data_IF_897144268774
#
_entry.id   IF_897144268774
#
_cell.length_a   1.000
_cell.length_b   1.000
_cell.length_c   1.000
_cell.angle_alpha   90.00
_cell.angle_beta   90.00
_cell.angle_gamma   90.00
#
_symmetry.space_group_name_H-M   'P 1'
#
loop_
_entity.id
_entity.type
_entity.pdbx_description
1 polymer ?
#
# COMPACT_ATOMS: atom_id res chain seq x y z
N UNK A 1 15.71 15.69 26.58
CA UNK A 1 15.17 15.54 24.66
C UNK A 1 14.80 14.22 24.47
N UNK A 2 14.08 14.05 24.20
CA UNK A 2 13.46 12.48 23.93
C UNK A 2 14.24 12.39 22.41
N UNK A 3 14.90 11.08 22.31
CA UNK A 3 15.35 10.39 20.83
C UNK A 3 14.83 9.82 20.39
N UNK A 4 14.34 9.96 19.20
CA UNK A 4 13.57 9.42 17.85
C UNK A 4 14.29 8.66 16.65
N UNK A 5 14.29 7.22 16.46
CA UNK A 5 14.79 6.47 15.45
C UNK A 5 14.19 6.70 14.60
N UNK A 6 14.13 6.42 13.45
CA UNK A 6 13.37 5.98 11.85
C UNK A 6 13.66 5.35 11.50
N UNK A 7 13.61 3.84 10.95
CA UNK A 7 14.62 2.95 10.65
C UNK A 7 13.81 3.14 9.08
N UNK A 8 14.27 3.34 8.25
CA UNK A 8 14.02 3.96 6.87
C UNK A 8 13.53 5.31 6.02
N UNK A 9 13.78 5.68 4.90
CA UNK A 9 12.86 7.02 4.96
C UNK A 9 11.79 6.54 4.18
N UNK A 10 11.09 5.39 4.90
CA UNK A 10 9.06 5.37 3.90
C UNK A 10 8.14 7.12 4.28
N UNK A 11 7.41 6.73 3.40
CA UNK A 11 6.71 7.56 3.69
C UNK A 11 5.95 8.24 5.39
N UNK A 12 5.95 7.14 5.69
CA UNK A 12 4.81 6.93 7.55
C UNK A 12 6.31 7.95 8.29
N UNK A 13 7.62 7.09 7.89
CA UNK A 13 8.46 7.83 8.67
C UNK A 13 8.66 9.36 8.85
N UNK A 14 8.92 9.76 7.47
CA UNK A 14 9.52 10.73 6.89
C UNK A 14 8.37 12.00 7.65
N UNK A 15 6.98 12.05 7.45
CA UNK A 15 6.24 12.49 8.30
C UNK A 15 6.04 12.28 9.63
N UNK A 16 6.74 11.50 10.35
CA UNK A 16 6.76 11.23 11.59
C UNK A 16 7.76 12.12 12.05
N UNK A 17 8.98 11.66 11.28
CA UNK A 17 10.25 12.74 11.09
C UNK A 17 10.08 14.07 11.62
N UNK A 18 9.16 14.48 10.45
CA UNK A 18 9.23 16.04 9.86
C UNK A 18 8.01 16.46 11.34
N UNK A 19 6.68 15.87 11.47
CA UNK A 19 6.49 16.09 13.24
C UNK A 19 7.06 16.45 14.07
N UNK A 20 7.44 15.19 14.77
CA UNK A 20 8.18 15.11 15.86
C UNK A 20 9.84 16.13 16.02
N UNK A 21 10.34 16.12 15.03
CA UNK A 21 11.64 17.04 15.21
C UNK A 21 11.13 18.67 15.13
N UNK A 22 10.14 19.40 14.52
CA UNK A 22 9.52 20.65 14.58
C UNK A 22 9.00 20.92 16.16
N UNK A 23 8.73 19.06 16.67
CA UNK A 23 8.41 19.72 18.09
C UNK A 23 9.60 19.35 19.24
N UNK A 24 10.45 19.51 18.98
CA UNK A 24 11.85 19.67 20.04
C UNK A 24 12.48 17.98 20.33
N UNK A 25 11.74 17.03 19.78
CA UNK A 25 12.53 15.64 19.51
C UNK A 25 13.98 15.66 19.33
N UNK A 26 14.71 14.98 19.64
CA UNK A 26 15.88 14.57 18.50
C UNK A 26 15.61 13.54 17.59
N UNK A 27 15.76 13.45 16.16
CA UNK A 27 15.40 12.54 15.81
C UNK A 27 16.24 12.42 14.29
N UNK A 28 16.72 10.98 13.72
CA UNK A 28 17.75 10.93 13.39
C UNK A 28 16.96 9.50 12.36
N UNK A 29 16.78 9.71 11.35
CA UNK A 29 16.18 8.62 10.30
C UNK A 29 17.61 8.07 9.43
N UNK A 30 17.55 6.68 9.56
CA UNK A 30 18.90 6.19 9.32
C UNK A 30 18.15 5.26 7.82
N UNK A 31 18.65 4.95 6.70
CA UNK A 31 18.10 5.09 5.47
C UNK A 31 19.35 4.42 4.83
N UNK A 32 18.97 3.21 4.00
CA UNK A 32 20.28 2.37 2.96
C UNK A 32 20.87 2.66 2.12
N UNK A 33 19.85 3.30 1.43
CA UNK A 33 19.86 3.83 -0.06
C UNK A 33 20.48 5.72 -0.24
N UNK A 34 20.86 6.02 -1.25
CA UNK A 34 21.50 7.35 -1.16
C UNK A 34 20.41 8.31 -1.12
N UNK A 35 20.03 9.50 -0.84
CA UNK A 35 18.98 10.14 -0.89
C UNK A 35 18.46 10.38 -2.36
N UNK A 36 19.46 11.05 -3.57
CA UNK A 36 18.74 10.74 -5.17
C UNK A 36 18.21 8.89 -5.31
N UNK A 37 18.73 8.11 -4.70
CA UNK A 37 17.99 7.00 -5.17
C UNK A 37 16.58 6.60 -4.87
N UNK A 38 16.49 7.43 -3.76
CA UNK A 38 14.69 7.19 -3.05
C UNK A 38 13.75 7.54 -3.63
N UNK A 39 12.46 6.71 -3.70
CA UNK A 39 11.61 5.79 -4.96
C UNK A 39 11.98 5.89 -6.28
N UNK A 40 11.06 4.85 -6.47
CA UNK A 40 11.45 3.92 -7.78
C UNK A 40 10.80 5.43 -8.59
N UNK A 41 11.14 5.02 -10.08
CA UNK A 41 10.82 5.67 -10.80
C UNK A 41 9.38 5.41 -11.77
N UNK A 42 8.67 5.24 -10.82
CA UNK A 42 6.70 5.01 -10.77
C UNK A 42 6.12 6.41 -10.78
N UNK A 43 4.94 6.55 -11.14
CA UNK A 43 3.48 7.48 -11.02
C UNK A 43 2.62 6.76 -9.84
N UNK A 44 2.58 7.65 -8.77
CA UNK A 44 1.06 7.05 -7.89
C UNK A 44 -0.20 7.76 -8.10
N UNK A 45 -1.19 7.30 -7.45
CA UNK A 45 -1.92 7.83 -7.05
C UNK A 45 -2.41 8.45 -5.84
N UNK A 46 -2.55 9.09 -5.09
CA UNK A 46 -3.01 9.54 -3.66
C UNK A 46 -3.76 11.04 -3.54
N UNK A 47 -3.62 11.18 -1.82
CA UNK A 47 -4.44 12.24 -1.77
C UNK A 47 -3.71 13.33 -2.37
N UNK A 48 -3.51 14.70 -2.63
CA UNK A 48 -2.65 15.68 -3.09
C UNK A 48 -3.30 16.66 -1.62
N UNK A 49 -3.72 16.87 -1.55
CA UNK A 49 -4.37 18.07 -0.07
C UNK A 49 -3.71 16.93 1.07
N UNK A 50 -3.84 15.98 1.51
CA UNK A 50 -3.00 15.45 1.97
C UNK A 50 -1.62 15.81 2.34
N UNK A 51 -0.45 15.88 1.08
CA UNK A 51 0.61 15.61 0.82
C UNK A 51 0.58 17.60 1.15
N UNK A 52 0.13 18.53 0.60
CA UNK A 52 -0.17 20.14 0.60
C UNK A 52 -0.18 20.06 2.24
N UNK A 53 -1.29 20.10 2.91
CA UNK A 53 -1.16 19.88 4.68
C UNK A 53 0.02 19.85 5.32
N UNK A 54 0.67 18.44 4.98
CA UNK A 54 2.00 17.74 5.52
C UNK A 54 3.35 19.14 5.25
N UNK A 55 3.82 18.75 3.75
CA UNK A 55 4.68 20.16 3.17
C UNK A 55 4.64 21.50 3.59
N UNK A 56 3.04 22.04 3.68
CA UNK A 56 2.60 23.64 3.53
C UNK A 56 3.04 23.91 2.36
N UNK A 57 3.29 23.35 1.50
CA UNK A 57 3.06 23.89 0.18
C UNK A 57 1.58 23.67 -0.59
N UNK A 58 1.50 24.35 -1.29
CA UNK A 58 -0.22 24.31 -2.38
C UNK A 58 0.60 23.71 -3.56
N UNK A 59 -0.06 22.73 -4.39
CA UNK A 59 -0.34 22.12 -5.53
C UNK A 59 0.53 22.71 -6.68
N UNK A 60 0.27 24.03 -7.08
CA UNK A 60 1.06 25.01 -7.82
C UNK A 60 2.39 25.25 -7.58
N UNK A 61 2.82 25.21 -6.08
CA UNK A 61 4.19 24.69 -5.82
C UNK A 61 4.97 23.65 -6.11
N UNK A 62 4.43 22.91 -6.42
CA UNK A 62 4.72 21.37 -6.48
C UNK A 62 5.61 21.06 -7.75
N UNK A 63 6.83 20.47 -7.96
CA UNK A 63 7.90 20.50 -8.72
C UNK A 63 7.36 20.37 -10.36
N UNK A 64 7.84 21.05 -11.54
CA UNK A 64 6.86 21.05 -12.70
C UNK A 64 7.47 19.83 -12.98
N UNK A 65 6.64 19.10 -13.72
CA UNK A 65 6.57 17.83 -14.38
C UNK A 65 6.27 16.94 -13.43
N UNK A 66 6.28 17.34 -12.42
CA UNK A 66 6.39 15.91 -11.18
C UNK A 66 5.06 15.17 -10.73
N UNK A 67 3.91 16.26 -11.61
CA UNK A 67 2.44 15.12 -11.38
C UNK A 67 1.55 15.67 -12.54
N UNK A 68 0.49 14.50 -12.58
CA UNK A 68 -0.30 15.13 -14.23
C UNK A 68 -1.67 14.21 -13.74
N UNK A 69 -2.60 14.95 -14.43
CA UNK A 69 -3.94 13.85 -14.90
C UNK A 69 -3.99 12.73 -15.31
N UNK A 70 -3.90 11.48 -15.08
CA UNK A 70 -4.70 10.22 -15.32
C UNK A 70 -5.84 10.42 -16.37
N UNK A 71 -5.66 9.83 -17.36
CA UNK A 71 -6.91 9.59 -18.29
C UNK A 71 -8.15 8.61 -17.97
N UNK A 72 -8.89 8.54 -18.42
CA UNK A 72 -10.02 7.41 -18.71
C UNK A 72 -9.12 5.87 -18.82
N UNK A 73 -10.02 5.20 -17.95
CA UNK A 73 -9.51 3.92 -17.80
C UNK A 73 -10.84 2.90 -18.35
N UNK A 74 -10.73 1.41 -18.66
CA UNK A 74 -11.10 0.49 -18.55
C UNK A 74 -10.66 -0.55 -17.88
N UNK A 75 -11.49 -1.76 -17.07
CA UNK A 75 -11.18 -2.89 -17.33
C UNK A 75 -11.11 -4.17 -17.63
N UNK A 76 -10.60 -4.97 -18.33
CA UNK A 76 -11.08 -6.01 -18.90
C UNK A 76 -10.89 -7.10 -18.36
N UNK A 77 -11.88 -8.11 -18.66
CA UNK A 77 -11.91 -9.09 -17.93
C UNK A 77 -10.84 -10.34 -18.11
N UNK A 78 -10.44 -11.44 -17.42
CA UNK A 78 -9.56 -12.49 -17.95
C UNK A 78 -9.39 -12.63 -19.49
N UNK A 79 -10.69 -13.16 -19.83
CA UNK A 79 -10.67 -13.37 -21.49
C UNK A 79 -10.33 -12.48 -22.53
N UNK A 80 -10.56 -10.99 -22.15
CA UNK A 80 -10.49 -9.78 -22.50
C UNK A 80 -11.61 -9.58 -23.50
N UNK A 81 -12.79 -10.45 -23.24
CA UNK A 81 -14.50 -10.42 -24.27
C UNK A 81 -15.03 -9.32 -23.63
N UNK A 82 -15.12 -9.20 -22.28
CA UNK A 82 -15.68 -7.85 -21.30
C UNK A 82 -14.76 -6.73 -21.23
N UNK A 83 -15.20 -5.37 -21.38
CA UNK A 83 -14.43 -4.54 -21.29
C UNK A 83 -15.05 -3.39 -19.89
N UNK A 84 -15.20 -2.79 -18.99
CA UNK A 84 -15.57 -2.09 -18.41
C UNK A 84 -15.10 -0.32 -18.33
N UNK A 85 -15.66 0.52 -19.20
CA UNK A 85 -14.77 1.53 -19.06
C UNK A 85 -15.43 2.53 -17.83
N UNK A 86 -14.48 3.55 -17.59
CA UNK A 86 -14.72 4.65 -16.61
C UNK A 86 -14.43 5.88 -16.97
N UNK A 87 -14.91 6.39 -17.01
CA UNK A 87 -14.79 8.12 -17.39
C UNK A 87 -14.99 9.09 -16.03
N UNK A 88 -13.83 9.57 -16.40
CA UNK A 88 -13.43 11.07 -15.32
C UNK A 88 -13.81 12.24 -16.20
N UNK A 89 -14.75 12.99 -15.34
CA UNK A 89 -14.45 14.19 -15.65
C UNK A 89 -13.71 15.27 -15.12
N UNK A 90 -13.28 16.67 -15.34
CA UNK A 90 -12.60 17.48 -14.61
C UNK A 90 -12.56 17.48 -13.37
N UNK A 91 -13.48 17.32 -12.74
CA UNK A 91 -13.67 17.65 -11.13
C UNK A 91 -13.14 15.86 -10.43
N UNK A 92 -13.44 14.88 -11.37
CA UNK A 92 -13.25 13.20 -11.27
C UNK A 92 -12.20 12.99 -11.36
N UNK A 93 -11.50 13.39 -12.33
CA UNK A 93 -9.42 13.61 -13.28
C UNK A 93 -8.92 13.14 -12.03
N UNK A 94 -8.49 11.96 -11.91
CA UNK A 94 -7.44 11.48 -10.86
C UNK A 94 -6.23 12.01 -10.93
N UNK A 95 -5.05 12.83 -10.17
CA UNK A 95 -3.69 13.24 -10.29
C UNK A 95 -2.59 11.97 -9.69
N UNK A 96 -2.10 11.79 -10.28
CA UNK A 96 -0.60 11.04 -9.75
C UNK A 96 0.71 11.29 -10.31
N UNK A 97 1.65 11.27 -9.30
CA UNK A 97 2.74 12.47 -9.01
C UNK A 97 3.73 11.07 -9.14
N UNK A 98 4.84 11.17 -9.78
CA UNK A 98 6.24 10.25 -9.49
C UNK A 98 6.81 10.48 -8.20
N UNK A 99 7.21 9.10 -7.87
CA UNK A 99 7.57 8.96 -6.22
C UNK A 99 8.49 9.30 -5.84
N UNK A 100 9.51 9.50 -6.76
CA UNK A 100 10.65 10.66 -6.53
C UNK A 100 11.16 11.82 -6.05
N UNK A 101 10.07 13.00 -6.66
CA UNK A 101 9.47 13.96 -6.43
C UNK A 101 8.99 14.37 -4.90
N UNK A 102 7.72 13.23 -4.91
CA UNK A 102 7.18 12.84 -3.51
C UNK A 102 7.88 12.64 -2.43
N UNK A 103 9.03 11.60 -2.72
CA UNK A 103 9.94 11.40 -1.36
C UNK A 103 10.75 12.64 -1.09
N UNK A 104 11.08 13.29 -1.81
CA UNK A 104 12.77 14.49 -2.05
C UNK A 104 11.51 15.43 -1.27
N UNK A 105 10.33 15.86 -1.88
CA UNK A 105 9.21 16.50 -0.85
C UNK A 105 9.31 16.26 0.64
N UNK A 106 9.37 15.50 0.82
CA UNK A 106 9.13 14.54 2.32
C UNK A 106 10.57 14.61 3.25
N UNK A 107 11.47 14.65 2.22
CA UNK A 107 12.64 14.65 3.15
C UNK A 107 12.84 15.88 3.16
N UNK A 108 12.90 17.00 2.30
CA UNK A 108 13.37 18.25 2.44
C UNK A 108 12.48 18.93 3.69
N UNK A 109 11.07 18.36 3.65
CA UNK A 109 10.20 18.42 5.25
C UNK A 109 10.85 18.59 6.16
N UNK A 110 11.36 17.25 6.60
CA UNK A 110 11.72 16.71 7.35
C UNK A 110 13.24 17.58 7.87
N UNK A 111 13.77 17.45 6.98
CA UNK A 111 15.42 18.40 7.18
C UNK A 111 15.10 19.46 7.43
N UNK A 112 13.87 20.61 7.02
CA UNK A 112 13.39 21.84 7.06
C UNK A 112 12.97 22.03 8.62
N UNK A 113 12.63 21.24 9.32
CA UNK A 113 11.76 20.76 10.70
C UNK A 113 12.98 20.40 11.69
N UNK A 114 13.92 20.06 11.18
CA UNK A 114 15.11 19.28 11.71
C UNK A 114 15.78 18.39 11.95
N UNK A 115 14.86 17.42 11.47
CA UNK A 115 15.02 15.91 11.43
C UNK A 115 17.00 15.40 10.92
N UNK A 116 17.79 14.64 11.53
CA UNK A 116 19.02 14.21 10.59
C UNK A 116 18.16 13.23 9.65
N UNK A 117 19.62 13.12 8.89
CA UNK A 117 19.25 11.50 8.28
C UNK A 117 20.95 11.12 8.16
N UNK A 118 20.67 9.76 7.93
CA UNK A 118 22.26 9.15 7.69
C UNK A 118 21.92 8.12 6.42
N UNK A 119 22.25 8.28 5.71
CA UNK A 119 21.87 7.58 4.33
C UNK A 119 23.42 7.09 3.97
N UNK A 120 22.79 5.50 2.80
CA UNK A 120 23.84 4.73 2.45
C UNK A 120 24.07 4.07 3.82
N UNK A 121 23.29 3.63 4.85
CA UNK A 121 23.52 3.19 6.36
C UNK A 121 22.63 2.44 6.19
N UNK A 122 22.84 0.60 6.09
CA UNK A 122 21.47 -0.34 6.50
C UNK A 122 21.29 -0.99 8.05
N UNK A 123 20.45 -0.73 8.42
CA UNK A 123 19.89 -1.50 9.69
C UNK A 123 20.10 -2.96 9.59
N UNK A 124 20.65 -3.72 10.37
CA UNK A 124 20.68 -4.81 10.55
C UNK A 124 19.66 -5.82 11.37
N UNK A 125 19.35 -5.02 12.61
CA UNK A 125 18.23 -5.68 13.78
C UNK A 125 18.15 -4.96 14.53
N UNK A 126 17.33 -4.91 15.08
CA UNK A 126 16.67 -4.17 16.54
C UNK A 126 17.89 -4.49 17.65
N UNK A 127 18.47 -3.58 18.66
CA UNK A 127 18.66 -3.69 19.83
C UNK A 127 17.45 -3.88 20.60
N UNK A 128 17.44 -4.78 21.68
CA UNK A 128 16.56 -5.22 22.46
C UNK A 128 17.53 -5.07 23.92
N UNK A 129 16.13 -5.17 24.97
CA UNK A 129 16.35 -5.70 26.27
C UNK A 129 15.10 -6.28 26.34
N UNK A 130 15.11 -7.56 26.36
CA UNK A 130 14.02 -8.21 26.69
C UNK A 130 13.18 -8.45 25.57
N UNK A 131 11.79 -8.29 25.43
CA UNK A 131 11.26 -7.67 24.82
C UNK A 131 11.11 -5.95 23.97
N UNK A 132 11.75 -4.53 24.93
CA UNK A 132 11.91 -3.82 24.99
C UNK A 132 12.71 -3.42 23.52
N UNK A 133 12.60 -2.30 22.49
CA UNK A 133 13.51 -2.23 21.70
C UNK A 133 13.90 -0.79 22.16
N UNK A 134 15.64 -1.11 22.58
CA UNK A 134 16.16 -0.06 22.67
C UNK A 134 17.03 0.85 21.91
N UNK A 135 16.66 0.69 20.28
CA UNK A 135 17.23 1.10 19.09
C UNK A 135 17.59 0.25 18.20
N UNK A 136 18.45 0.55 17.20
CA UNK A 136 19.00 -0.44 16.10
C UNK A 136 20.52 -0.70 15.90
N UNK A 137 20.63 -1.56 15.48
CA UNK A 137 22.46 -2.70 14.78
C UNK A 137 22.56 -2.32 13.23
N UNK A 138 23.32 -1.39 13.37
CA UNK A 138 23.58 -1.52 11.39
C UNK A 138 24.29 -2.55 10.69
N UNK A 139 24.55 -2.69 9.65
CA UNK A 139 25.43 -4.15 8.83
C UNK A 139 26.68 -3.81 8.82
N UNK A 140 26.72 -2.64 9.48
CA UNK A 140 28.53 -2.41 9.38
C UNK A 140 29.07 -2.23 11.39
N UNK A 141 28.53 -2.26 12.16
CA UNK A 141 27.98 -2.79 13.27
C UNK A 141 27.88 -1.74 14.67
N UNK A 142 27.74 -0.47 14.02
CA UNK A 142 27.62 0.76 14.52
C UNK A 142 25.76 0.49 15.64
N UNK A 143 25.84 1.10 16.66
CA UNK A 143 24.30 0.60 17.31
C UNK A 143 24.49 2.05 17.93
N UNK A 144 22.96 2.28 17.05
CA UNK A 144 21.93 3.41 17.58
C UNK A 144 20.86 3.53 18.64
N UNK A 145 21.43 4.14 19.72
CA UNK A 145 20.48 4.30 21.02
C UNK A 145 18.74 5.32 20.54
N UNK A 146 17.75 4.97 21.26
CA UNK A 146 17.20 5.76 21.14
C UNK A 146 15.87 5.37 22.28
N UNK A 147 15.12 6.13 22.56
CA UNK A 147 13.64 6.34 23.30
C UNK A 147 12.52 5.44 22.57
N UNK A 148 12.38 5.31 21.46
CA UNK A 148 11.43 4.69 20.44
C UNK A 148 12.30 4.64 19.09
N UNK A 149 11.75 3.43 17.89
CA UNK A 149 12.30 3.19 16.88
C UNK A 149 11.01 2.79 15.95
N UNK A 150 10.84 3.86 15.38
CA UNK A 150 9.69 4.27 14.23
C UNK A 150 10.09 3.25 12.89
N UNK A 151 9.98 2.16 12.96
CA UNK A 151 9.96 1.19 11.91
C UNK A 151 9.20 1.48 10.73
N UNK A 152 9.70 2.28 9.24
CA UNK A 152 9.15 2.56 8.08
C UNK A 152 10.14 1.96 7.02
N UNK A 153 11.06 0.66 7.22
CA UNK A 153 11.63 -0.26 6.45
C UNK A 153 11.12 -1.12 5.50
N UNK A 154 9.65 -0.59 5.70
CA UNK A 154 8.97 -1.63 4.38
C UNK A 154 8.74 -2.90 4.67
N UNK A 155 8.22 -3.62 3.73
CA UNK A 155 7.23 -5.49 3.98
C UNK A 155 8.68 -6.08 4.86
N UNK A 156 9.63 -6.50 4.50
CA UNK A 156 10.70 -6.95 5.10
C UNK A 156 11.30 -6.15 5.62
N UNK A 157 11.21 -5.18 6.24
CA UNK A 157 12.46 -4.57 8.05
C UNK A 157 13.02 -5.73 8.15
N UNK A 158 14.22 -5.34 8.42
CA UNK A 158 14.81 -5.71 8.97
C UNK A 158 14.73 -5.69 10.45
N UNK A 159 14.13 -4.86 11.32
CA UNK A 159 14.01 -4.25 12.81
C UNK A 159 12.41 -5.46 13.11
N UNK A 160 11.46 -5.66 12.32
CA UNK A 160 10.33 -6.08 12.64
C UNK A 160 10.49 -7.49 12.27
N UNK A 161 11.74 -8.01 11.42
CA UNK A 161 11.75 -9.29 10.97
C UNK A 161 12.65 -10.13 12.28
N UNK A 162 13.65 -8.98 13.23
CA UNK A 162 14.27 -9.67 14.32
C UNK A 162 13.38 -9.38 15.39
N UNK A 163 12.38 -8.58 15.52
CA UNK A 163 11.82 -8.39 17.00
C UNK A 163 11.95 -9.78 18.21
N UNK A 164 12.15 -9.74 19.51
CA UNK A 164 11.68 -10.76 20.07
C UNK A 164 10.26 -11.19 19.70
N UNK A 165 10.19 -12.56 20.05
CA UNK A 165 9.07 -13.48 20.17
C UNK A 165 8.02 -12.91 20.56
N UNK A 166 8.37 -12.23 22.26
CA UNK A 166 7.90 -11.92 23.14
C UNK A 166 6.82 -10.30 23.12
N UNK A 167 7.11 -9.65 21.96
CA UNK A 167 6.68 -8.80 21.28
C UNK A 167 5.10 -9.11 20.67
N UNK A 168 4.86 -10.44 20.29
CA UNK A 168 3.48 -10.65 19.45
C UNK A 168 3.67 -10.23 18.57
N UNK A 169 4.23 -9.59 17.66
CA UNK A 169 3.85 -8.83 16.30
C UNK A 169 3.85 -9.73 15.21
N UNK A 170 3.05 -10.14 14.45
CA UNK A 170 3.07 -10.85 13.28
C UNK A 170 3.75 -10.67 12.19
N UNK A 171 4.90 -11.44 11.72
CA UNK A 171 5.78 -11.41 11.35
C UNK A 171 5.61 -12.60 9.86
N UNK A 172 4.56 -13.08 9.80
CA UNK A 172 4.71 -14.07 8.86
C UNK A 172 3.84 -13.80 7.60
N UNK A 173 4.44 -13.91 6.58
CA UNK A 173 4.03 -13.63 5.04
C UNK A 173 3.37 -14.56 4.50
N UNK A 174 2.02 -14.89 3.99
CA UNK A 174 1.02 -15.97 3.43
C UNK A 174 1.28 -15.59 2.31
N UNK A 175 1.02 -17.04 0.93
CA UNK A 175 0.93 -16.27 -0.43
C UNK A 175 -0.69 -15.69 -0.40
N UNK A 176 -0.11 -14.48 -1.49
CA UNK A 176 -1.25 -13.11 -1.80
C UNK A 176 -1.00 -12.10 -0.39
N UNK A 177 -0.13 -12.40 0.26
CA UNK A 177 0.04 -10.92 1.10
C UNK A 177 0.85 -10.18 0.64
N UNK A 178 1.49 -10.45 -0.55
CA UNK A 178 2.33 -9.42 -1.53
C UNK A 178 1.63 -9.73 -2.86
N UNK A 179 2.12 -8.35 -3.28
CA UNK A 179 1.81 -8.37 -4.92
C UNK A 179 3.17 -8.05 -5.56
N UNK A 180 3.99 -8.86 -6.30
CA UNK A 180 4.81 -8.69 -7.07
C UNK A 180 4.64 -7.41 -8.25
N UNK A 181 5.42 -6.50 -8.47
CA UNK A 181 5.58 -5.93 -9.46
C UNK A 181 6.85 -5.60 -10.11
N UNK A 182 6.56 -5.59 -11.84
CA UNK A 182 7.36 -5.30 -12.72
C UNK A 182 6.75 -4.03 -13.61
N UNK A 183 7.80 -2.93 -13.62
CA UNK A 183 6.56 -1.55 -13.94
C UNK A 183 8.11 -0.73 -14.76
N UNK A 184 7.54 -0.42 -15.99
CA UNK A 184 8.29 0.28 -16.97
C UNK A 184 7.72 1.55 -17.53
N UNK A 185 8.44 2.57 -18.09
CA UNK A 185 7.80 3.44 -18.65
C UNK A 185 8.67 3.12 -20.49
N UNK A 186 7.72 2.90 -21.29
CA UNK A 186 8.15 3.36 -22.89
C UNK A 186 8.18 4.30 -23.96
N UNK A 187 9.31 4.31 -24.67
CA UNK A 187 9.02 5.31 -25.75
C UNK A 187 7.87 5.02 -26.15
N UNK A 188 7.18 5.82 -27.15
CA UNK A 188 5.76 5.71 -27.45
C UNK A 188 6.52 5.88 -29.22
N UNK A 189 5.63 5.07 -30.35
CA UNK A 189 5.75 5.11 -31.57
C UNK A 189 4.71 5.53 -32.08
N UNK A 190 4.75 6.54 -33.36
CA UNK A 190 3.75 6.72 -34.31
C UNK A 190 2.76 6.26 -34.76
N UNK A 191 2.76 4.85 -34.46
CA UNK A 191 1.54 4.26 -34.66
C UNK A 191 0.31 4.48 -33.96
N UNK A 192 -1.10 4.26 -34.23
CA UNK A 192 -2.31 5.03 -33.73
C UNK A 192 -2.63 4.28 -32.17
N UNK A 193 -3.25 4.99 -31.49
CA UNK A 193 -3.52 4.62 -30.65
C UNK A 193 -4.88 4.31 -29.77
N UNK A 194 -5.41 3.06 -29.44
CA UNK A 194 -6.67 3.04 -28.87
C UNK A 194 -7.40 4.27 -28.37
N UNK A 195 -8.85 4.28 -28.13
CA UNK A 195 -9.51 5.04 -27.25
C UNK A 195 -9.39 5.15 -25.95
N UNK A 196 -9.15 3.91 -25.35
CA UNK A 196 -9.04 4.08 -23.43
C UNK A 196 -7.87 4.21 -23.60
N UNK A 197 -6.90 5.14 -22.90
CA UNK A 197 -5.65 4.96 -23.07
C UNK A 197 -5.09 4.46 -21.63
N UNK A 198 -5.72 4.05 -20.77
CA UNK A 198 -5.55 3.23 -19.53
C UNK A 198 -6.67 2.01 -19.32
N UNK A 199 -5.73 1.03 -19.68
CA UNK A 199 -6.27 -0.42 -19.51
C UNK A 199 -5.68 -1.39 -18.64
N UNK A 200 -6.56 -1.98 -17.55
CA UNK A 200 -5.70 -2.54 -16.31
C UNK A 200 -7.05 -3.90 -16.95
N UNK A 201 -6.01 -5.26 -16.81
CA UNK A 201 -6.19 -6.57 -17.42
C UNK A 201 -6.33 -7.58 -15.83
N UNK A 202 -7.45 -7.87 -15.52
CA UNK A 202 -6.72 -8.87 -14.82
C UNK A 202 -6.55 -10.24 -14.68
N UNK A 203 -6.44 -10.83 -14.11
CA UNK A 203 -5.49 -12.47 -14.47
C UNK A 203 -5.21 -12.20 -15.66
N UNK A 204 -4.42 -11.51 -16.33
CA UNK A 204 -3.67 -11.42 -17.56
C UNK A 204 -2.81 -12.88 -17.62
N UNK A 205 -3.10 -13.35 -18.97
CA UNK A 205 -2.52 -14.53 -19.56
C UNK A 205 -2.96 -15.52 -17.95
N UNK A 206 -3.67 -15.45 -17.72
CA UNK A 206 -4.67 -16.60 -16.51
C UNK A 206 -3.51 -16.85 -15.41
N UNK A 207 -3.14 -15.69 -15.51
CA UNK A 207 -1.87 -15.24 -14.21
C UNK A 207 -2.46 -14.98 -12.89
N UNK A 208 -2.55 -15.24 -11.63
CA UNK A 208 -3.67 -14.15 -10.94
C UNK A 208 -2.53 -13.01 -9.99
N UNK A 209 -3.23 -11.87 -10.55
CA UNK A 209 -3.05 -10.53 -10.18
C UNK A 209 -3.52 -9.48 -11.48
N UNK A 210 -2.58 -8.54 -11.79
CA UNK A 210 -3.50 -7.51 -12.42
C UNK A 210 -1.84 -6.95 -13.37
N UNK A 211 -2.20 -6.17 -14.61
CA UNK A 211 -1.32 -5.71 -15.29
C UNK A 211 -2.36 -4.90 -16.03
N UNK A 212 -1.27 -3.95 -16.64
CA UNK A 212 -1.92 -2.52 -17.10
C UNK A 212 -1.13 -2.33 -18.32
N UNK A 213 -1.74 -1.34 -18.99
CA UNK A 213 -1.12 -0.62 -20.63
C UNK A 213 -1.45 0.75 -20.27
N UNK A 214 -0.94 1.51 -19.85
CA UNK A 214 -1.02 2.91 -20.07
C UNK A 214 -0.72 3.91 -20.57
N UNK A 215 -1.13 4.71 -21.93
CA UNK A 215 -0.70 5.65 -22.70
C UNK A 215 -0.93 6.84 -22.34
N UNK A 216 0.44 7.90 -22.06
CA UNK A 216 0.37 8.77 -22.10
C UNK A 216 1.02 9.91 -22.91
N UNK A 217 0.92 11.05 -22.69
CA UNK A 217 1.19 11.71 -23.80
C UNK A 217 2.72 11.14 -24.73
N UNK A 218 3.94 11.15 -23.80
CA UNK A 218 4.78 10.64 -24.55
C UNK A 218 5.33 9.34 -24.53
N UNK A 219 4.54 8.63 -23.30
CA UNK A 219 5.08 7.45 -23.23
C UNK A 219 4.04 6.38 -22.40
N UNK A 220 4.62 4.61 -22.88
CA UNK A 220 3.46 3.97 -22.47
C UNK A 220 4.01 3.20 -20.91
N UNK A 221 3.41 3.56 -20.16
CA UNK A 221 3.58 2.77 -19.16
C UNK A 221 2.77 1.31 -18.90
N UNK A 222 3.40 -0.13 -18.56
CA UNK A 222 3.09 -1.28 -18.71
C UNK A 222 3.55 -1.51 -17.13
N UNK A 223 2.45 -2.06 -16.26
CA UNK A 223 2.71 -2.91 -15.24
C UNK A 223 2.52 -4.51 -15.45
N UNK A 224 3.16 -5.05 -15.42
CA UNK A 224 3.28 -6.53 -15.13
C UNK A 224 3.61 -6.51 -13.82
N UNK A 225 1.88 -7.60 -12.94
CA UNK A 225 1.86 -7.93 -11.74
C UNK A 225 1.51 -9.01 -11.27
N UNK A 226 1.77 -9.87 -10.43
CA UNK A 226 0.94 -11.21 -9.99
C UNK A 226 1.39 -10.99 -8.41
N UNK A 227 0.47 -12.29 -8.16
CA UNK A 227 0.39 -12.39 -6.99
C UNK A 227 1.68 -13.59 -6.26
N UNK A 228 2.42 -14.15 -7.20
CA UNK A 228 3.61 -15.11 -7.25
C UNK A 228 4.71 -14.41 -7.89
N UNK A 229 6.07 -14.60 -7.37
CA UNK A 229 7.30 -14.51 -8.29
C UNK A 229 7.13 -14.85 -9.22
N UNK A 230 7.67 -13.65 -10.27
CA UNK A 230 7.79 -14.14 -11.41
C UNK A 230 9.40 -13.37 -12.21
N UNK A 231 9.81 -14.16 -13.00
CA UNK A 231 11.66 -13.50 -13.64
C UNK A 231 11.57 -13.18 -14.98
N UNK A 232 12.21 -12.65 -15.38
CA UNK A 232 12.42 -11.79 -17.02
C UNK A 232 12.03 -12.71 -17.93
N UNK A 233 12.23 -13.78 -17.68
CA UNK A 233 11.57 -14.85 -18.91
C UNK A 233 10.06 -14.15 -19.40
N UNK A 234 8.89 -14.30 -17.96
CA UNK A 234 8.32 -13.75 -18.18
C UNK A 234 7.85 -12.41 -18.12
N UNK A 235 8.70 -11.41 -17.75
CA UNK A 235 8.34 -9.97 -18.11
C UNK A 235 8.47 -9.50 -19.93
N UNK A 236 9.71 -10.50 -20.05
CA UNK A 236 9.50 -10.85 -21.76
C UNK A 236 8.27 -10.78 -22.51
N UNK A 237 7.94 -12.17 -22.74
CA UNK A 237 6.96 -12.79 -22.91
C UNK A 237 5.66 -11.94 -22.64
N UNK A 238 5.19 -11.43 -21.56
CA UNK A 238 4.27 -9.98 -21.27
C UNK A 238 4.50 -8.78 -21.91
N UNK A 239 5.81 -8.74 -22.27
CA UNK A 239 5.75 -7.40 -22.97
C UNK A 239 5.41 -7.56 -24.76
N UNK A 240 6.00 -8.85 -24.99
CA UNK A 240 5.58 -8.95 -26.59
C UNK A 240 4.08 -9.09 -26.27
N UNK A 241 3.60 -9.56 -26.18
CA UNK A 241 1.92 -9.47 -25.44
C UNK A 241 1.44 -8.13 -26.11
N UNK A 242 1.89 -6.95 -24.80
CA UNK A 242 1.77 -5.87 -24.61
C UNK A 242 1.58 -5.36 -26.22
N UNK A 243 2.55 -5.61 -27.07
CA UNK A 243 3.50 -4.63 -27.65
C UNK A 243 2.37 -5.11 -29.22
N UNK A 244 2.01 -6.50 -28.84
CA UNK A 244 1.21 -6.57 -29.86
C UNK A 244 -0.63 -6.28 -29.63
N UNK A 245 -0.77 -6.23 -28.71
CA UNK A 245 -1.75 -5.43 -28.43
C UNK A 245 -1.57 -3.94 -28.62
N UNK A 246 -1.06 -3.69 -28.34
CA UNK A 246 -0.25 -2.14 -28.14
C UNK A 246 0.74 -1.93 -29.25
N UNK A 247 0.59 -1.65 -30.54
CA UNK A 247 1.66 -1.53 -31.25
C UNK A 247 2.03 -0.43 -31.35
N UNK A 248 1.84 1.10 -30.79
CA UNK A 248 2.51 1.76 -29.72
C UNK A 248 3.55 1.84 -28.93
N UNK A 249 3.45 0.61 -28.55
CA UNK A 249 4.50 0.53 -27.33
C UNK A 249 6.01 0.54 -28.45
N UNK A 250 6.88 1.46 -27.88
CA UNK A 250 8.27 1.35 -28.00
C UNK A 250 9.02 0.45 -27.23
N UNK A 251 10.16 0.04 -28.12
CA UNK A 251 10.92 -1.01 -27.12
C UNK A 251 12.28 -0.18 -26.08
N UNK A 252 12.35 0.95 -26.25
CA UNK A 252 13.31 1.47 -25.58
C UNK A 252 12.46 2.01 -23.66
N UNK A 253 13.30 1.78 -22.81
CA UNK A 253 12.95 1.72 -21.71
C UNK A 253 13.20 3.29 -21.25
N UNK A 254 12.03 4.16 -21.05
CA UNK A 254 12.77 5.58 -20.45
C UNK A 254 13.04 5.89 -19.08
N UNK A 255 12.18 5.20 -18.30
CA UNK A 255 11.55 4.81 -16.95
C UNK A 255 11.49 3.67 -16.28
N UNK A 256 11.48 3.19 -15.16
CA UNK A 256 11.34 2.19 -14.18
C UNK A 256 11.75 1.07 -14.51
N UNK A 257 11.42 -0.15 -15.24
CA UNK A 257 12.66 -1.40 -15.37
C UNK A 257 12.68 -1.97 -14.34
N UNK A 258 12.24 -1.55 -13.15
CA UNK A 258 12.35 -1.92 -11.87
C UNK A 258 11.33 -3.02 -11.38
N UNK A 259 11.62 -4.07 -10.31
CA UNK A 259 10.84 -4.32 -9.23
C UNK A 259 10.11 -3.96 -8.33
N UNK A 260 8.87 -4.29 -8.30
CA UNK A 260 8.51 -3.68 -6.29
C UNK A 260 7.92 -4.84 -5.84
N UNK A 261 7.84 -4.90 -4.63
CA UNK A 261 6.77 -5.48 -4.10
C UNK A 261 5.99 -4.53 -3.13
N UNK A 262 4.63 -5.01 -3.09
CA UNK A 262 3.52 -4.09 -2.21
C UNK A 262 2.99 -4.82 -1.81
N UNK A 263 2.56 -4.89 -0.37
CA UNK A 263 2.01 -5.10 0.62
C UNK A 263 0.56 -5.39 0.22
N UNK A 264 -0.21 -6.63 0.30
CA UNK A 264 -1.75 -6.39 -0.03
C UNK A 264 -2.93 -7.11 0.81
N UNK A 265 -2.23 -7.23 1.83
CA UNK A 265 -3.02 -7.70 3.21
C UNK A 265 -3.66 -6.70 4.20
N UNK A 266 -4.84 -6.98 4.54
CA UNK A 266 -5.16 -5.98 6.19
C UNK A 266 -3.66 -5.78 7.19
N UNK A 267 -3.79 -4.22 7.43
CA UNK A 267 -2.79 -4.00 8.28
C UNK A 267 -2.85 -5.29 9.53
N UNK A 268 -1.42 -5.14 10.11
CA UNK A 268 -1.27 -5.99 11.73
C UNK A 268 -2.20 -5.44 12.51
N UNK A 269 -2.52 -6.24 13.38
CA UNK A 269 -3.63 -6.15 14.75
C UNK A 269 -3.13 -5.55 15.61
N UNK A 270 -1.55 -5.85 15.82
CA UNK A 270 -0.80 -5.30 16.82
C UNK A 270 0.55 -4.80 16.04
N UNK A 271 0.87 -3.87 16.53
CA UNK A 271 2.30 -3.02 14.98
C UNK A 271 3.26 -2.13 16.30
N UNK A 272 3.13 -2.68 17.98
CA UNK A 272 3.56 -1.41 18.62
C UNK A 272 4.20 -2.62 20.02
N UNK A 273 5.60 -2.45 20.23
CA UNK A 273 5.72 -2.80 21.06
C UNK A 273 6.25 -2.15 22.87
N UNK A 274 7.31 -2.10 23.51
CA UNK A 274 7.72 -1.35 24.17
C UNK A 274 9.48 -0.83 22.90
N UNK A 275 9.08 0.29 23.19
CA UNK A 275 10.47 1.10 22.04
C UNK A 275 9.96 1.02 21.24
N UNK A 276 8.91 0.85 20.11
CA UNK A 276 8.63 0.28 18.97
C UNK A 276 7.83 0.45 18.25
N UNK A 277 7.32 1.16 17.12
CA UNK A 277 6.23 1.22 16.06
C UNK A 277 6.61 0.84 15.00
N UNK A 278 5.54 0.19 14.00
CA UNK A 278 6.02 -0.37 13.05
C UNK A 278 5.02 0.68 12.30
N UNK A 279 4.79 1.31 11.21
CA UNK A 279 4.34 2.45 10.41
C UNK A 279 5.02 1.81 8.68
N UNK A 280 3.65 2.10 7.70
CA UNK A 280 3.71 2.23 6.07
C UNK A 280 3.85 0.27 6.05
N UNK A 281 4.22 0.35 4.99
CA UNK A 281 4.74 -1.17 4.85
C UNK A 281 4.63 -2.35 5.30
N UNK A 282 6.17 -1.69 7.03
CA UNK A 282 6.51 -2.45 7.24
C UNK A 282 5.03 -3.03 8.46
N UNK A 283 4.01 -2.36 8.34
CA UNK A 283 2.83 -2.39 9.44
C UNK A 283 1.93 -2.90 8.39
N UNK A 284 2.07 -3.07 6.93
CA UNK A 284 1.01 -3.37 5.98
C UNK A 284 -0.31 -2.27 5.57
N UNK A 285 0.57 -1.08 5.82
CA UNK A 285 -0.71 0.09 5.58
C UNK A 285 -0.80 0.23 4.54
N UNK A 286 -1.58 -0.50 3.28
CA UNK A 286 -1.54 -0.61 1.98
C UNK A 286 -3.35 -0.53 2.23
N UNK A 287 -3.99 -0.47 0.92
CA UNK A 287 -5.19 -0.99 0.31
C UNK A 287 -5.33 -2.18 -0.13
N UNK A 288 -5.69 -3.88 0.23
CA UNK A 288 -5.49 -4.84 -0.19
C UNK A 288 -5.57 -4.83 -1.40
N UNK A 289 -6.96 -4.13 -2.05
CA UNK A 289 -7.40 -4.31 -3.21
C UNK A 289 -6.78 -4.21 -4.35
N UNK A 290 -6.26 -2.80 -4.40
CA UNK A 290 -5.66 -1.63 -5.11
C UNK A 290 -4.29 -1.77 -4.65
N UNK A 291 -3.60 -2.11 -3.80
CA UNK A 291 -2.12 -1.65 -3.38
C UNK A 291 -1.44 0.14 -3.29
N UNK A 292 -2.66 0.63 -2.98
CA UNK A 292 -2.62 2.54 -2.73
C UNK A 292 -2.22 2.36 -1.03
N UNK A 293 -1.06 2.64 -0.80
CA UNK A 293 -0.34 2.69 0.59
C UNK A 293 -0.21 3.65 1.16
N UNK A 294 0.49 5.37 -0.36
CA UNK A 294 1.09 6.14 0.59
C UNK A 294 0.14 7.31 1.20
N UNK A 295 -1.40 7.09 0.93
CA UNK A 295 -2.28 7.85 1.69
C UNK A 295 -2.58 7.00 3.34
N UNK A 296 -2.60 6.08 2.97
CA UNK A 296 -2.50 4.84 4.87
C UNK A 296 -1.14 5.65 5.10
N UNK A 297 0.21 5.59 4.62
CA UNK A 297 1.16 5.53 5.48
C UNK A 297 1.92 7.06 5.90
N UNK A 298 1.20 8.16 5.30
CA UNK A 298 0.85 9.51 5.40
C UNK A 298 0.49 9.94 6.71
N UNK A 299 -0.98 9.27 6.83
CA UNK A 299 -1.93 9.15 7.94
C UNK A 299 -1.11 8.62 9.19
N UNK A 300 -0.55 7.54 8.50
CA UNK A 300 -0.13 6.57 10.24
C UNK A 300 1.12 7.74 10.66
N UNK A 301 1.87 8.31 9.81
CA UNK A 301 3.33 9.13 10.22
C UNK A 301 2.57 10.20 10.76
N UNK A 302 1.54 10.33 10.24
CA UNK A 302 0.84 12.03 11.31
C UNK A 302 0.22 11.51 12.94
N UNK A 303 -0.65 9.90 12.94
CA UNK A 303 -1.16 9.84 14.18
C UNK A 303 -0.09 9.50 15.29
N UNK A 304 0.96 8.79 14.95
CA UNK A 304 2.17 8.33 15.55
C UNK A 304 2.78 9.70 16.28
N UNK A 305 2.84 10.69 15.12
CA UNK A 305 3.27 11.96 15.97
C UNK A 305 2.63 12.68 16.54
N UNK A 306 1.86 12.35 16.51
CA UNK A 306 0.97 13.08 17.59
C UNK A 306 0.75 12.44 19.04
N UNK A 307 0.64 11.16 18.59
CA UNK A 307 0.24 10.05 20.45
C UNK A 307 1.98 10.41 20.86
N UNK A 308 2.89 10.07 19.98
CA UNK A 308 4.66 10.54 20.62
C UNK A 308 4.56 12.30 21.60
N UNK A 309 3.68 12.81 20.85
CA UNK A 309 4.00 14.58 21.22
C UNK A 309 3.10 14.69 22.37
N UNK A 310 2.13 14.14 22.39
CA UNK A 310 0.95 14.23 23.65
C UNK A 310 1.42 13.28 25.12
N UNK A 311 2.47 12.05 24.33
CA UNK A 311 3.22 11.43 25.57
C UNK A 311 4.74 11.58 25.74
N UNK A 312 5.24 12.81 25.20
CA UNK A 312 6.09 13.18 25.63
C UNK A 312 7.73 12.76 26.64
N UNK A 313 6.27 13.02 28.00
CA UNK A 313 6.79 12.90 29.09
C UNK A 313 6.62 11.77 29.67
N UNK A 314 6.46 10.76 28.83
CA UNK A 314 6.26 9.34 29.35
C UNK A 314 7.21 8.42 28.58
N UNK A 315 7.71 6.97 28.84
CA UNK A 315 8.03 6.25 28.45
C UNK A 315 6.93 5.60 27.17
N UNK A 316 7.91 5.07 26.23
CA UNK A 316 7.27 4.80 25.22
C UNK A 316 7.00 2.60 25.05
N UNK A 317 5.95 3.12 26.27
CA UNK A 317 5.86 1.20 26.29
C UNK A 317 4.84 1.30 25.48
N UNK A 318 4.71 -0.06 25.21
CA UNK A 318 3.30 -0.91 23.93
C UNK A 318 1.99 -0.17 24.38
N UNK A 319 1.68 0.49 25.99
CA UNK A 319 0.78 0.77 26.64
C UNK A 319 0.41 2.11 26.19
N UNK A 320 1.07 2.64 25.78
CA UNK A 320 1.44 4.18 25.86
C UNK A 320 0.74 4.29 23.96
N UNK A 321 1.95 3.42 23.59
CA UNK A 321 1.90 3.13 21.90
C UNK A 321 0.40 2.50 21.18
N UNK A 322 -0.32 2.16 22.05
CA UNK A 322 -1.51 1.34 21.76
C UNK A 322 -2.60 2.27 20.96
N UNK A 323 -2.49 3.62 21.96
CA UNK A 323 -3.80 4.41 21.07
C UNK A 323 -3.02 4.72 19.32
N UNK A 324 -1.88 4.81 19.56
CA UNK A 324 -1.37 4.90 17.74
C UNK A 324 -2.23 3.57 17.33
N UNK A 325 -1.74 2.59 17.83
CA UNK A 325 -2.30 1.48 16.98
C UNK A 325 -3.78 1.19 16.95
N UNK A 326 -4.59 1.55 18.25
CA UNK A 326 -5.79 1.65 17.84
C UNK A 326 -6.64 2.97 16.58
N UNK A 327 -6.20 3.93 16.82
CA UNK A 327 -6.70 5.01 16.24
C UNK A 327 -6.42 4.97 15.03
N UNK A 328 -5.39 4.19 14.32
CA UNK A 328 -4.87 3.90 12.70
C UNK A 328 -6.11 2.44 12.26
N UNK A 329 -6.03 1.54 13.11
CA UNK A 329 -6.84 0.85 13.23
C UNK A 329 -8.20 1.27 12.90
N UNK A 330 -9.08 1.94 13.92
CA UNK A 330 -10.76 2.58 13.40
C UNK A 330 -10.61 3.36 12.15
N UNK A 331 -9.64 4.13 12.06
CA UNK A 331 -9.68 5.59 11.39
C UNK A 331 -9.50 4.64 9.74
N UNK A 332 -8.76 3.54 9.33
CA UNK A 332 -7.61 3.13 8.29
C UNK A 332 -7.97 1.42 7.63
N UNK A 333 -7.41 1.37 9.15
CA UNK A 333 -7.48 -0.81 9.10
C UNK A 333 -8.91 -0.96 8.94
N UNK A 334 -10.14 -0.80 9.40
CA UNK A 334 -11.28 -1.44 9.02
C UNK A 334 -11.69 -1.48 7.53
N UNK A 335 -11.24 -0.32 7.04
CA UNK A 335 -11.51 -0.12 5.37
C UNK A 335 -10.63 -0.84 4.78
N UNK A 336 -9.55 -1.13 4.87
CA UNK A 336 -8.33 -1.87 4.19
C UNK A 336 -8.79 -3.51 5.04
N UNK A 337 -9.22 -3.79 5.95
CA UNK A 337 -9.78 -5.22 5.88
C UNK A 337 -11.06 -5.53 5.12
N UNK A 338 -11.81 -4.72 5.18
CA UNK A 338 -13.39 -5.64 4.49
C UNK A 338 -12.18 -5.47 2.78
N UNK A 339 -11.69 -4.98 2.72
CA UNK A 339 -11.25 -4.92 1.14
C UNK A 339 -10.23 -6.11 0.80
N UNK A 340 -9.97 -6.62 1.77
CA UNK A 340 -8.81 -7.83 2.04
C UNK A 340 -9.94 -8.82 1.83
N UNK A 341 -11.16 -8.78 2.44
CA UNK A 341 -12.23 -10.87 2.11
C UNK A 341 -12.50 -10.16 0.79
N UNK A 342 -12.85 -8.92 0.31
CA UNK A 342 -13.20 -8.82 -1.65
C UNK A 342 -11.79 -9.72 -1.93
N UNK A 343 -10.58 -9.16 -2.09
CA UNK A 343 -9.20 -9.07 -2.77
C UNK A 343 -9.53 -10.92 -2.59
N UNK A 344 -9.77 -11.34 -1.60
CA UNK A 344 -9.18 -13.04 -1.14
C UNK A 344 -10.05 -13.83 -2.02
N UNK A 345 -11.46 -13.28 -1.94
CA UNK A 345 -12.60 -14.07 -2.49
C UNK A 345 -12.05 -13.58 -4.18
N UNK A 346 -11.92 -12.87 -4.81
CA UNK A 346 -11.39 -13.05 -6.35
C UNK A 346 -10.50 -13.72 -6.53
N UNK A 347 -9.34 -13.98 -5.62
CA UNK A 347 -8.13 -15.07 -6.17
C UNK A 347 -8.51 -16.25 -5.37
N UNK A 348 -9.59 -16.61 -4.70
CA UNK A 348 -10.24 -18.20 -4.24
C UNK A 348 -11.03 -18.06 -5.61
N UNK A 349 -10.64 -17.87 -6.64
CA UNK A 349 -11.85 -17.89 -7.90
C UNK A 349 -10.48 -18.20 -9.15
N UNK A 350 -11.14 -19.12 -10.01
CA UNK A 350 -10.29 -19.75 -11.15
C UNK A 350 -10.61 -18.33 -12.27
N UNK A 351 -9.69 -18.08 -13.09
CA UNK A 351 -9.87 -17.36 -13.87
C UNK A 351 -11.19 -17.43 -14.97
N UNK A 352 -12.29 -18.26 -15.18
CA UNK A 352 -13.52 -18.65 -15.56
C UNK A 352 -14.55 -18.02 -14.38
N UNK A 353 -13.88 -18.12 -13.10
CA UNK A 353 -14.97 -17.27 -12.52
C UNK A 353 -14.84 -16.10 -12.26
N UNK A 354 -13.45 -15.22 -12.51
CA UNK A 354 -13.51 -13.88 -12.89
C UNK A 354 -14.15 -13.55 -13.79
N UNK A 355 -14.38 -14.07 -15.36
CA UNK A 355 -14.48 -13.95 -16.26
C UNK A 355 -15.98 -14.17 -16.16
N UNK A 356 -16.77 -14.98 -15.32
CA UNK A 356 -18.00 -15.19 -15.51
C UNK A 356 -18.40 -13.33 -14.25
N UNK A 357 -18.20 -13.19 -13.63
CA UNK A 357 -18.48 -11.96 -12.98
C UNK A 357 -18.70 -10.66 -13.76
N UNK A 358 -17.67 -10.73 -14.52
CA UNK A 358 -17.26 -9.56 -15.85
C UNK A 358 -19.03 -9.55 -16.93
N UNK A 359 -18.43 -10.71 -17.49
CA UNK A 359 -19.55 -11.01 -18.38
C UNK A 359 -21.14 -10.85 -17.75
N UNK A 360 -21.21 -11.56 -16.95
CA UNK A 360 -22.73 -11.68 -16.39
C UNK A 360 -22.93 -9.96 -15.39
N UNK A 361 -22.14 -8.75 -15.92
CA UNK A 361 -22.65 -7.89 -14.98
C UNK A 361 -22.28 -7.45 -13.49
N UNK A 362 -21.85 -8.60 -13.07
CA UNK A 362 -22.14 -8.81 -11.20
C UNK A 362 -20.73 -7.71 -11.05
N UNK A 363 -19.48 -7.58 -11.11
CA UNK A 363 -18.73 -6.19 -11.31
C UNK A 363 -19.02 -5.17 -12.43
N UNK A 364 -19.47 -3.99 -11.72
CA UNK A 364 -20.02 -2.79 -12.35
C UNK A 364 -18.97 -1.76 -12.76
N UNK A 365 -18.98 -0.75 -12.86
CA UNK A 365 -17.70 0.37 -13.52
C UNK A 365 -17.56 1.16 -11.65
N UNK A 366 -18.95 1.14 -11.12
CA UNK A 366 -19.43 1.80 -10.04
C UNK A 366 -18.76 1.36 -8.78
N UNK A 367 -18.46 -0.51 -8.61
CA UNK A 367 -17.20 -1.31 -7.96
C UNK A 367 -15.89 -0.72 -8.12
N UNK A 368 -15.73 -0.12 -9.23
CA UNK A 368 -13.85 0.04 -9.70
C UNK A 368 -13.44 1.07 -9.78
N UNK A 369 -14.62 2.54 -9.73
CA UNK A 369 -14.20 3.56 -9.21
C UNK A 369 -14.32 4.03 -8.24
N UNK A 370 -14.54 3.21 -7.45
CA UNK A 370 -14.51 3.94 -5.95
C UNK A 370 -15.71 4.63 -5.72
N UNK A 371 -16.42 4.32 -6.56
CA UNK A 371 -18.07 5.38 -6.44
C UNK A 371 -19.35 4.28 -5.44
N UNK A 372 -18.84 3.08 -5.33
CA UNK A 372 -19.97 2.18 -4.82
C UNK A 372 -20.09 2.24 -3.16
N UNK A 373 -19.83 3.74 -2.55
CA UNK A 373 -20.28 3.75 -1.46
C UNK A 373 -21.62 3.74 -1.20
N UNK A 374 -22.33 3.99 -2.07
CA UNK A 374 -23.95 4.02 -2.30
C UNK A 374 -24.77 3.15 -3.63
N UNK A 375 -24.36 1.48 -3.26
CA UNK A 375 -25.08 0.55 -3.79
C UNK A 375 -26.85 0.69 -3.16
N UNK A 376 -27.51 0.89 -4.53
CA UNK A 376 -28.66 1.11 -4.56
C UNK A 376 -29.71 -0.30 -4.40
N UNK A 377 -30.71 -0.34 -3.91
CA UNK A 377 -31.33 -2.38 -3.97
C UNK A 377 -31.48 -2.68 -5.42
N UNK A 378 -32.06 -1.84 -6.30
CA UNK A 378 -31.92 -2.22 -7.68
C UNK A 378 -30.78 -2.61 -8.12
N UNK A 379 -29.80 -2.09 -7.94
CA UNK A 379 -27.85 -2.38 -8.38
C UNK A 379 -28.01 -3.89 -7.43
N UNK A 380 -28.21 -3.85 -6.46
CA UNK A 380 -27.91 -5.49 -5.33
C UNK A 380 -28.60 -6.78 -6.17
N UNK A 381 -29.97 -6.23 -6.24
CA UNK A 381 -30.66 -7.15 -6.46
C UNK A 381 -30.54 -7.55 -8.16
N UNK A 382 -30.41 -6.60 -8.96
CA UNK A 382 -29.27 -6.83 -10.54
C UNK A 382 -27.95 -8.08 -10.52
N UNK A 383 -27.42 -7.41 -9.44
CA UNK A 383 -26.22 -8.44 -9.12
C UNK A 383 -26.59 -9.77 -8.88
N UNK A 384 -27.53 -9.93 -7.68
CA UNK A 384 -27.89 -11.25 -7.26
C UNK A 384 -28.57 -12.16 -8.37
N UNK A 385 -29.63 -11.72 -9.03
CA UNK A 385 -30.04 -12.28 -10.31
C UNK A 385 -29.05 -13.09 -11.33
N UNK A 386 -28.29 -11.64 -11.18
CA UNK A 386 -26.69 -12.24 -12.72
C UNK A 386 -25.76 -13.17 -12.01
N UNK A 387 -25.79 -12.94 -10.53
CA UNK A 387 -24.74 -14.02 -9.99
C UNK A 387 -25.27 -15.12 -9.91
N UNK A 388 -26.58 -15.72 -9.82
CA UNK A 388 -27.26 -16.88 -9.41
C UNK A 388 -27.08 -17.62 -10.57
N UNK A 389 -27.05 -16.97 -11.86
CA UNK A 389 -26.64 -18.23 -12.97
C UNK A 389 -25.29 -18.81 -12.75
N UNK A 390 -24.07 -18.41 -11.95
CA UNK A 390 -23.59 -19.51 -11.48
C UNK A 390 -23.38 -19.10 -10.04
N UNK A 391 -24.10 -19.92 -9.21
CA UNK A 391 -24.15 -19.78 -7.64
C UNK A 391 -22.56 -20.00 -6.98
N UNK A 392 -22.06 -21.35 -7.20
CA UNK A 392 -20.49 -21.13 -6.59
C UNK A 392 -19.74 -20.14 -7.14
N UNK A 393 -19.41 -19.25 -7.88
CA UNK A 393 -18.84 -17.70 -7.78
C UNK A 393 -19.56 -17.02 -7.50
N UNK A 394 -20.44 -16.68 -7.03
CA UNK A 394 -21.05 -15.94 -6.60
C UNK A 394 -21.07 -15.75 -5.24
N UNK A 395 -21.65 -17.14 -4.70
CA UNK A 395 -21.19 -17.12 -3.17
C UNK A 395 -20.23 -17.41 -2.78
N UNK A 396 -18.78 -17.27 -3.70
CA UNK A 396 -17.54 -16.88 -3.26
C UNK A 396 -17.51 -15.76 -2.75
N UNK A 397 -17.71 -14.52 -3.38
CA UNK A 397 -17.45 -13.33 -3.93
C UNK A 397 -18.62 -12.77 -2.40
N UNK A 398 -19.88 -13.37 -2.43
CA UNK A 398 -20.75 -12.54 -1.22
C UNK A 398 -19.98 -13.62 0.43
N UNK A 399 -19.75 -14.51 0.23
CA UNK A 399 -18.47 -14.99 1.33
C UNK A 399 -17.50 -13.94 1.94
N UNK A 400 -16.62 -13.47 0.48
CA UNK A 400 -15.65 -12.32 0.98
C UNK A 400 -16.14 -11.19 1.21
N UNK A 401 -17.23 -10.96 0.71
CA UNK A 401 -17.88 -9.51 1.74
C UNK A 401 -18.40 -9.45 2.65
N UNK A 402 -18.89 -11.01 3.41
CA UNK A 402 -19.46 -11.08 4.63
C UNK A 402 -17.78 -11.42 5.31
N UNK A 403 -17.16 -11.85 5.18
CA UNK A 403 -16.10 -12.23 6.27
C UNK A 403 -14.96 -10.91 6.72
N UNK A 404 -15.02 -10.21 5.15
CA UNK A 404 -14.19 -8.76 5.34
C UNK A 404 -14.79 -7.39 6.05
N UNK A 405 -16.48 -7.76 5.84
CA UNK A 405 -17.67 -6.89 6.78
C UNK A 405 -17.05 -7.16 8.36
N UNK A 406 -17.29 -8.80 8.85
CA UNK A 406 -16.64 -9.40 10.00
C UNK A 406 -15.62 -8.66 10.03
N UNK A 407 -14.39 -8.89 9.85
CA UNK A 407 -12.98 -8.64 10.38
C UNK A 407 -13.02 -6.84 10.50
N UNK A 408 -13.39 -5.92 9.56
CA UNK A 408 -13.64 -4.57 9.72
C UNK A 408 -14.56 -4.05 10.50
N UNK A 409 -15.43 -4.63 10.94
CA UNK A 409 -16.56 -4.21 12.72
C UNK A 409 -15.10 -4.35 13.99
N UNK A 410 -14.44 -6.01 13.85
CA UNK A 410 -13.58 -6.00 15.09
C UNK A 410 -12.48 -5.25 14.93
N UNK A 411 -11.88 -5.01 13.71
CA UNK A 411 -10.57 -3.38 13.42
C UNK A 411 -11.83 -2.40 13.81
N UNK A 412 -12.72 -2.23 13.74
CA UNK A 412 -13.56 -0.92 14.63
C UNK A 412 -13.66 -0.55 15.76
N UNK A 413 -13.33 -1.79 16.40
CA UNK A 413 -13.82 -1.97 17.81
C UNK A 413 -12.98 -3.06 18.69
N UNK A 414 -11.21 -2.18 18.41
CA UNK A 414 -10.25 -2.72 18.74
C UNK A 414 -10.09 -3.22 20.46
N UNK A 415 -9.90 -3.22 21.55
CA UNK A 415 -9.50 -3.63 22.38
C UNK A 415 -9.15 -2.22 23.15
N UNK A 416 -9.93 -1.26 24.14
CA UNK A 416 -9.75 -0.01 24.66
C UNK A 416 -8.19 0.10 25.62
N UNK A 417 -7.58 -0.49 25.99
CA UNK A 417 -6.54 -0.85 27.27
C UNK A 417 -5.55 -1.65 26.46
N UNK A 418 -4.78 -1.51 26.53
CA UNK A 418 -3.05 -2.50 26.18
C UNK A 418 -3.68 -3.50 27.40
N UNK A 419 -3.75 -5.02 26.54
CA UNK A 419 -3.31 -6.13 27.05
C UNK A 419 -3.33 -7.21 25.86
N UNK A 420 -2.17 -7.75 26.37
CA UNK A 420 -1.67 -9.01 25.20
C UNK A 420 -2.54 -10.25 25.39
N UNK A 421 -3.28 -10.27 26.02
CA UNK A 421 -4.02 -11.59 25.94
C UNK A 421 -5.19 -11.46 25.53
N UNK A 422 -5.89 -10.12 25.58
CA UNK A 422 -7.01 -9.51 25.18
C UNK A 422 -7.09 -9.41 23.21
N UNK A 423 -5.93 -8.66 23.38
CA UNK A 423 -5.54 -7.87 21.89
C UNK A 423 -5.55 -9.58 21.01
N UNK A 424 -4.78 -10.91 21.17
CA UNK A 424 -4.52 -11.89 21.11
C UNK A 424 -5.63 -12.76 20.45
N UNK A 425 -6.68 -12.28 21.62
CA UNK A 425 -7.92 -13.58 21.31
C UNK A 425 -8.71 -12.35 20.64
N UNK A 426 -8.46 -10.83 20.41
CA UNK A 426 -9.33 -10.52 19.22
C UNK A 426 -8.85 -10.78 18.44
N UNK A 427 -7.48 -10.26 17.45
CA UNK A 427 -6.66 -10.62 16.90
C UNK A 427 -6.98 -11.70 15.98
N UNK A 428 -7.02 -13.42 16.97
CA UNK A 428 -7.56 -14.41 16.66
C UNK A 428 -8.82 -14.71 16.05
N UNK A 429 -10.11 -13.80 16.47
CA UNK A 429 -11.07 -13.71 15.77
C UNK A 429 -11.03 -13.01 14.44
N UNK A 430 -10.34 -12.60 14.46
CA UNK A 430 -10.03 -11.78 12.88
C UNK A 430 -9.79 -12.42 11.96
N UNK A 431 -8.62 -13.60 12.80
CA UNK A 431 -8.48 -14.63 12.06
C UNK A 431 -9.45 -15.34 11.32
N UNK A 432 -10.09 -15.89 12.53
CA UNK A 432 -11.28 -16.80 11.83
C UNK A 432 -12.16 -15.95 10.73
N UNK A 433 -11.74 -14.55 10.35
CA UNK A 433 -12.37 -14.01 9.13
C UNK A 433 -11.97 -13.72 8.05
N UNK A 434 -10.98 -14.61 7.47
CA UNK A 434 -9.91 -14.82 6.74
C UNK A 434 -10.59 -15.72 5.58
N UNK A 435 -10.71 -15.35 4.49
CA UNK A 435 -10.79 -15.92 3.27
C UNK A 435 -9.22 -16.98 3.03
N UNK A 436 -9.43 -18.02 2.30
CA UNK A 436 -7.98 -19.04 1.88
C UNK A 436 -8.09 -18.81 0.23
N UNK A 437 -6.95 -18.22 0.15
CA UNK A 437 -6.50 -18.22 -1.21
C UNK A 437 -6.23 -19.75 -1.92
N UNK A 438 -6.76 -20.03 -2.81
CA UNK A 438 -6.44 -21.03 -3.35
C UNK A 438 -5.29 -21.69 -4.48
#
# INVERSE_FOLDING_TARGET
>A
MRKILVAGAGHSGLVAAAELAQNGFDVLVIEKEKKENLGHDWEDRFDFGLLSRITGKSIEEFPEGSWRFRGNCAFLSPSKRKKIEIFYNENTRQKVMWRKPLIRMLIENAERRGAKFLFETEIAAPLCEGAAVKGVKTADGNEFYADIVIDSAGVFSPVKMNLPGETHIDKEIRRGDLFYGWRAYFNKTDRPELKTPFEVYLYHEREQGLSWCCTNENTVDILIGRIDKFGEDKIKEQLDIFRHDHPWTGEEIINGGNYGVIPVRRPLTLMVADGYAAAGDSAFMTMPMNGMGIDLSLNAGLILADVLKTNSEKEFTAAVLWEYNRRFLIEQGAFASKNEGLKNALLSLPYEGVDFLFENNVIQASDLSGAGKNMNFKTLMGKFVNGMKNPKYFFAIVNGLIKGSGAASLYANPPEKFNYEKIRKWSEKIEGKAVKII
#
